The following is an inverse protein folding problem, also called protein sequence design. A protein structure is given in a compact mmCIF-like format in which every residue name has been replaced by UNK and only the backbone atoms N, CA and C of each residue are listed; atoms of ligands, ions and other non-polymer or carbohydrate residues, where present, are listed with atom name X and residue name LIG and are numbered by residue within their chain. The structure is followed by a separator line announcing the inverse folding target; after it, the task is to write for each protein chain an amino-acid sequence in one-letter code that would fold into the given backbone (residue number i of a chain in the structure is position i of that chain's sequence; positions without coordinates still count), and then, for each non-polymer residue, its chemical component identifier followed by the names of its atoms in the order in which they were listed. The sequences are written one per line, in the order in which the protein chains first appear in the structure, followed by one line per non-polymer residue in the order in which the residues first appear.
data_IF_571608461708
#
_entry.id   IF_571608461708
#
_cell.length_a   1.000
_cell.length_b   1.000
_cell.length_c   1.000
_cell.angle_alpha   90.00
_cell.angle_beta   90.00
_cell.angle_gamma   90.00
#
_symmetry.space_group_name_H-M   'P 1'
#
loop_
_entity.id
_entity.type
_entity.pdbx_description
1 polymer ?
#
# COMPACT_ATOMS: atom_id res chain seq x y z
N UNK A 1 12.00 -20.54 4.44
CA UNK A 1 11.14 -20.23 5.28
C UNK A 1 9.42 -20.26 4.55
N UNK A 2 9.13 -21.25 5.10
CA UNK A 2 7.22 -21.56 5.23
C UNK A 2 6.74 -20.53 6.42
N UNK A 3 6.15 -19.62 5.87
CA UNK A 3 5.05 -18.83 6.91
C UNK A 3 3.77 -18.66 6.41
N UNK A 4 2.68 -19.32 6.68
CA UNK A 4 1.17 -19.29 6.87
C UNK A 4 1.03 -17.72 6.51
N UNK A 5 0.61 -16.81 5.20
CA UNK A 5 0.44 -15.95 5.02
C UNK A 5 -0.47 -15.42 5.77
N UNK A 6 -0.50 -14.54 6.74
CA UNK A 6 -1.65 -13.48 7.28
C UNK A 6 -1.44 -11.99 7.04
N UNK A 7 -2.13 -11.28 6.75
CA UNK A 7 -1.84 -9.93 6.68
C UNK A 7 -1.40 -9.46 7.17
N UNK A 8 -1.61 -9.73 8.42
CA UNK A 8 -0.70 -8.91 10.22
C UNK A 8 1.15 -9.22 10.00
N UNK A 9 1.40 -10.61 9.96
CA UNK A 9 2.76 -11.40 9.77
C UNK A 9 3.16 -10.57 8.13
N UNK A 10 2.64 -10.71 7.20
CA UNK A 10 3.48 -9.99 5.77
C UNK A 10 3.42 -8.82 5.76
N UNK A 11 3.00 -8.24 6.95
CA UNK A 11 2.71 -6.42 7.20
C UNK A 11 4.44 -6.01 8.09
N UNK A 12 4.41 -6.98 8.56
CA UNK A 12 5.56 -6.91 9.86
C UNK A 12 6.84 -7.33 8.83
N UNK A 13 7.05 -8.47 8.43
CA UNK A 13 8.68 -8.76 7.38
C UNK A 13 8.77 -7.87 6.49
N UNK A 14 7.84 -7.19 6.17
CA UNK A 14 8.09 -6.57 4.68
C UNK A 14 8.36 -5.11 5.22
N UNK A 15 7.56 -4.71 6.38
CA UNK A 15 7.94 -3.11 7.06
C UNK A 15 9.68 -3.02 7.88
N UNK A 16 9.82 -4.87 7.96
CA UNK A 16 11.24 -4.37 8.61
C UNK A 16 12.49 -5.06 7.67
N UNK A 17 11.48 -5.34 6.88
CA UNK A 17 12.85 -5.94 5.69
C UNK A 17 13.63 -3.81 4.95
N UNK A 18 12.57 -3.27 4.84
CA UNK A 18 11.99 -1.50 4.11
C UNK A 18 13.08 -1.13 5.30
N UNK A 19 13.12 -0.96 6.13
CA UNK A 19 13.56 -0.55 7.37
C UNK A 19 15.27 -1.01 7.64
N UNK A 20 15.49 -2.13 7.61
CA UNK A 20 16.51 -2.80 7.41
C UNK A 20 17.49 -2.01 5.89
N UNK A 21 16.58 -2.08 5.26
CA UNK A 21 17.34 -1.16 3.82
C UNK A 21 17.30 0.60 3.95
N UNK A 22 17.51 1.03 5.40
CA UNK A 22 17.26 2.51 5.03
C UNK A 22 16.19 3.34 5.01
N UNK A 23 14.88 2.67 4.83
CA UNK A 23 13.83 3.49 4.25
C UNK A 23 13.15 3.83 5.78
N UNK A 24 12.20 4.94 5.35
CA UNK A 24 11.36 5.59 6.57
C UNK A 24 9.72 4.72 6.45
N UNK A 25 10.09 4.10 7.33
CA UNK A 25 8.17 3.31 7.21
C UNK A 25 7.48 3.85 8.31
N UNK A 26 6.49 4.14 8.28
CA UNK A 26 5.36 3.96 8.92
C UNK A 26 4.25 3.03 8.63
N UNK A 27 3.78 2.57 9.59
CA UNK A 27 2.72 1.49 9.49
C UNK A 27 1.33 1.84 10.54
N UNK A 28 0.21 0.72 9.86
CA UNK A 28 -1.18 1.48 9.90
C UNK A 28 -1.32 2.83 10.41
N UNK A 29 -1.31 3.57 9.35
CA UNK A 29 -1.26 4.80 9.24
C UNK A 29 -2.52 5.10 9.31
N UNK A 30 -3.16 5.71 9.66
CA UNK A 30 -4.54 6.92 9.52
C UNK A 30 -4.40 7.82 8.66
N UNK A 31 -5.46 7.88 7.74
CA UNK A 31 -5.44 8.89 6.85
C UNK A 31 -6.80 9.72 6.57
N UNK A 32 -6.55 11.09 6.54
CA UNK A 32 -7.92 11.96 6.59
C UNK A 32 -7.63 11.85 4.62
N UNK A 33 -9.08 11.63 4.27
CA UNK A 33 -9.20 11.91 3.20
C UNK A 33 -9.78 13.33 2.77
N UNK A 34 -9.05 13.74 1.34
CA UNK A 34 -9.68 15.11 1.26
C UNK A 34 -10.76 15.05 0.10
N UNK A 35 -11.86 15.81 -0.09
CA UNK A 35 -12.90 15.61 -1.61
C UNK A 35 -13.26 16.81 -0.82
N UNK A 36 -12.73 17.72 -2.37
CA UNK A 36 -12.89 18.97 -2.70
C UNK A 36 -12.33 19.97 -1.42
N UNK A 37 -12.98 20.63 -0.42
CA UNK A 37 -12.49 21.48 0.80
C UNK A 37 -13.07 20.49 2.26
N UNK A 38 -13.49 19.42 1.53
CA UNK A 38 -14.31 18.80 3.08
C UNK A 38 -13.21 17.56 3.06
N UNK A 39 -12.15 17.56 4.65
CA UNK A 39 -12.01 16.08 5.03
C UNK A 39 -12.50 15.51 5.91
N UNK A 40 -12.89 14.15 5.11
CA UNK A 40 -13.47 12.82 5.67
C UNK A 40 -12.41 12.43 6.12
N UNK A 41 -12.79 12.00 7.59
CA UNK A 41 -12.40 11.47 8.38
C UNK A 41 -13.05 9.74 7.70
N UNK A 42 -12.60 9.05 6.87
CA UNK A 42 -13.40 7.67 6.21
C UNK A 42 -12.83 6.34 6.49
N UNK A 43 -11.96 6.30 7.61
CA UNK A 43 -11.61 5.88 8.86
C UNK A 43 -10.44 4.59 8.03
N UNK A 44 -10.20 5.14 6.37
CA UNK A 44 -8.74 4.51 5.99
C UNK A 44 -7.76 4.31 6.69
N UNK A 45 -6.94 3.50 6.79
CA UNK A 45 -5.84 2.76 7.51
C UNK A 45 -5.14 2.32 6.36
N UNK A 46 -3.72 3.40 6.25
CA UNK A 46 -2.82 2.70 5.17
C UNK A 46 -2.35 1.57 5.95
N UNK A 47 -1.86 0.41 5.42
CA UNK A 47 -1.07 -0.40 5.63
C UNK A 47 0.49 0.24 6.01
N UNK A 48 1.11 0.74 5.20
CA UNK A 48 2.43 1.51 4.81
C UNK A 48 2.50 2.67 4.06
N UNK A 49 2.93 3.58 4.88
CA UNK A 49 3.65 4.77 3.87
C UNK A 49 4.97 4.77 4.21
N UNK A 50 6.16 4.29 2.62
CA UNK A 50 6.96 4.66 2.62
C UNK A 50 7.78 5.74 1.92
N UNK A 51 8.76 6.25 3.24
CA UNK A 51 8.67 7.81 2.75
C UNK A 51 8.71 8.96 2.56
N UNK A 52 7.25 8.60 3.48
CA UNK A 52 6.33 9.84 3.13
C UNK A 52 5.46 9.78 2.13
N UNK A 53 5.99 9.00 1.11
CA UNK A 53 5.35 9.14 -0.34
C UNK A 53 4.56 8.28 -1.27
N UNK A 54 4.86 7.12 -0.67
CA UNK A 54 4.43 5.54 -1.35
C UNK A 54 3.29 4.94 -0.18
N UNK A 55 2.25 5.26 -0.75
CA UNK A 55 1.21 3.87 -0.23
C UNK A 55 1.77 2.34 -0.15
N UNK A 56 1.60 1.74 0.72
CA UNK A 56 2.03 -0.01 0.07
C UNK A 56 0.91 -0.53 1.28
N UNK A 57 0.08 -1.59 0.12
CA UNK A 57 -1.11 -1.98 0.75
C UNK A 57 -0.95 -3.80 0.39
N UNK A 58 -0.93 -4.01 1.42
CA UNK A 58 -0.26 -5.93 1.31
C UNK A 58 -1.92 -6.62 1.64
N UNK A 59 -1.81 -7.64 0.57
CA UNK A 59 -2.76 -8.39 0.40
C UNK A 59 -2.29 -9.74 0.71
N UNK A 60 -3.48 -10.53 1.21
CA UNK A 60 -3.34 -12.05 1.41
C UNK A 60 -4.24 -12.85 0.76
N UNK A 61 -4.41 -12.68 -0.55
CA UNK A 61 -6.06 -12.94 -1.35
C UNK A 61 -5.31 -14.15 -2.48
N UNK A 62 -6.05 -14.25 -2.80
CA UNK A 62 -6.20 -15.54 -3.98
C UNK A 62 -5.93 -14.69 -5.33
N UNK A 63 -6.39 -13.78 -5.59
CA UNK A 63 -5.89 -12.77 -6.92
C UNK A 63 -5.91 -11.57 -6.77
N UNK A 64 -5.89 -10.39 -7.21
CA UNK A 64 -5.68 -9.12 -7.07
C UNK A 64 -6.39 -9.18 -8.79
N UNK A 65 -7.82 -8.42 -8.54
CA UNK A 65 -8.93 -7.78 -9.79
C UNK A 65 -8.88 -6.60 -9.29
N UNK A 66 -9.35 -6.09 -10.99
CA UNK A 66 -9.81 -4.58 -11.06
C UNK A 66 -10.17 -3.44 -9.97
N UNK A 67 -11.01 -4.33 -8.91
CA UNK A 67 -11.13 -3.47 -7.57
C UNK A 67 -10.35 -3.11 -7.13
N UNK A 68 -9.13 -4.21 -6.70
CA UNK A 68 -8.38 -3.58 -5.28
C UNK A 68 -7.11 -1.90 -6.13
N UNK A 69 -6.84 -2.60 -7.51
CA UNK A 69 -6.58 -1.43 -8.51
C UNK A 69 -7.05 -0.13 -7.75
N UNK A 70 -8.21 -0.30 -8.81
CA UNK A 70 -8.99 0.70 -8.62
C UNK A 70 -9.10 1.53 -6.73
N UNK A 71 -9.10 1.11 -6.22
CA UNK A 71 -9.26 1.27 -4.84
C UNK A 71 -8.07 1.89 -4.29
N UNK A 72 -7.02 1.32 -4.77
CA UNK A 72 -5.98 2.19 -4.40
C UNK A 72 -5.32 3.31 -5.36
N UNK A 73 -5.91 2.84 -6.22
CA UNK A 73 -5.65 5.06 -7.25
C UNK A 73 -7.06 5.41 -6.67
N UNK A 74 -7.74 5.84 -5.93
CA UNK A 74 -9.14 6.04 -5.32
C UNK A 74 -8.24 6.85 -3.97
N UNK A 75 -7.33 5.96 -3.35
CA UNK A 75 -6.48 6.41 -2.24
C UNK A 75 -5.93 7.40 -2.03
N UNK A 76 -5.06 7.29 -3.39
CA UNK A 76 -3.84 7.94 -4.15
C UNK A 76 -4.40 9.20 -4.13
N UNK A 77 -5.54 9.58 -5.00
CA UNK A 77 -6.53 10.71 -5.85
C UNK A 77 -6.64 11.34 -4.52
N UNK A 78 -7.37 10.96 -3.35
CA UNK A 78 -7.45 11.27 -2.34
C UNK A 78 -6.83 11.74 -1.16
N UNK A 79 -5.49 11.14 -1.21
CA UNK A 79 -4.86 11.36 -0.05
C UNK A 79 -3.35 12.04 -1.17
N UNK A 80 -3.61 12.93 -1.94
CA UNK A 80 -2.63 13.14 -3.13
C UNK A 80 -1.33 12.97 -3.07
N UNK A 81 -1.29 11.64 -3.03
CA UNK A 81 0.03 11.02 -2.99
C UNK A 81 0.21 10.56 -4.69
N UNK A 82 1.27 10.52 -5.06
CA UNK A 82 1.49 9.96 -6.10
C UNK A 82 1.96 8.67 -6.74
N UNK A 83 2.57 7.74 -5.70
CA UNK A 83 2.95 5.75 -6.36
C UNK A 83 1.77 5.44 -5.03
N UNK A 84 1.11 4.50 -5.52
CA UNK A 84 0.73 3.26 -4.32
C UNK A 84 1.74 1.75 -5.02
N UNK A 85 1.27 0.88 -4.26
CA UNK A 85 2.17 -0.24 -4.32
C UNK A 85 0.93 -1.12 -3.71
N UNK A 86 0.84 -2.22 -5.02
CA UNK A 86 -0.06 -3.94 -4.38
C UNK A 86 1.11 -5.04 -4.36
N UNK A 87 1.09 -5.62 -2.88
CA UNK A 87 1.32 -6.51 -3.09
C UNK A 87 0.62 -7.51 -2.20
N UNK A 88 0.73 -8.75 -3.07
CA UNK A 88 -0.18 -9.59 -2.85
C UNK A 88 0.68 -11.02 -2.26
N UNK A 89 0.77 -11.46 -0.64
CA UNK A 89 1.86 -12.40 -0.46
C UNK A 89 1.22 -13.81 -0.97
N UNK A 90 0.04 -14.38 -0.99
CA UNK A 90 -0.67 -15.19 -0.97
C UNK A 90 -0.37 -16.19 -2.59
N UNK A 91 0.78 -15.98 -3.06
CA UNK A 91 0.89 -16.98 -4.57
C UNK A 91 2.62 -17.51 -4.31
N UNK A 92 3.26 -18.57 -5.16
CA UNK A 92 4.50 -19.18 -4.97
C UNK A 92 5.33 -17.97 -5.97
N UNK A 93 4.41 -17.09 -6.67
CA UNK A 93 5.83 -16.30 -7.33
C UNK A 93 5.58 -14.78 -6.71
N UNK A 94 6.19 -14.14 -5.53
CA UNK A 94 5.88 -12.41 -5.24
C UNK A 94 5.76 -11.74 -6.22
N UNK A 95 7.12 -11.97 -7.02
CA UNK A 95 7.38 -10.91 -8.25
C UNK A 95 6.51 -10.71 -8.80
N UNK A 96 5.17 -11.71 -9.39
CA UNK A 96 4.25 -11.32 -10.21
C UNK A 96 2.70 -10.68 -9.81
N UNK A 97 3.52 -10.37 -7.86
CA UNK A 97 2.43 -10.01 -7.21
C UNK A 97 2.39 -8.84 -6.79
N UNK A 98 3.50 -7.92 -7.28
CA UNK A 98 3.47 -6.65 -7.44
C UNK A 98 2.92 -5.48 -8.14
N UNK A 99 2.12 -4.82 -8.08
CA UNK A 99 1.42 -3.48 -8.61
C UNK A 99 1.48 -2.28 -8.32
N UNK A 100 2.43 -1.76 -8.94
CA UNK A 100 2.24 0.00 -8.87
C UNK A 100 1.42 0.54 -9.82
N UNK A 101 0.93 1.63 -8.81
CA UNK A 101 -0.01 2.13 -9.58
C UNK A 101 -0.13 4.19 -9.25
N UNK A 102 0.25 4.85 -10.24
CA UNK A 102 0.28 6.08 -10.62
C UNK A 102 -0.35 6.94 -10.62
N UNK A 103 -0.94 7.74 -9.42
CA UNK A 103 -1.57 9.00 -9.59
C UNK A 103 -1.36 10.09 -10.54
N UNK A 104 -1.48 10.18 -11.30
CA UNK A 104 -0.74 11.47 -12.42
C UNK A 104 0.65 10.89 -13.10
N UNK A 105 1.71 12.07 -12.72
CA UNK A 105 2.66 11.96 -13.39
C UNK A 105 3.84 12.32 -12.28
N UNK A 106 4.24 10.76 -12.67
CA UNK A 106 5.92 11.30 -11.65
C UNK A 106 6.82 11.96 -11.94
N UNK A 107 7.19 13.35 -11.12
CA UNK A 107 8.11 14.57 -11.51
C UNK A 107 9.82 13.89 -10.95
N UNK A 108 10.47 13.83 -11.50
CA UNK A 108 11.73 13.51 -10.78
C UNK A 108 12.68 15.09 -11.02
#
# INVERSE_FOLDING_TARGET
VLFAPTDFSDKKVLAYELENNGLNVRTQVPMNLKFKDVIIDSGFIADMIVEGKIIVEVKAITEIVNIHHQQLLTYLKLTNLKLGILVNFNTNYISKSIFRKINGKLEY
#
